data_IF_447546422727
#
_entry.id   IF_447546422727
#
_cell.length_a   1.000
_cell.length_b   1.000
_cell.length_c   1.000
_cell.angle_alpha   90.00
_cell.angle_beta   90.00
_cell.angle_gamma   90.00
#
_symmetry.space_group_name_H-M   'P 1'
#
loop_
_entity.id
_entity.type
_entity.pdbx_description
1 polymer ?
#
# COMPACT_ATOMS: atom_id res chain seq x y z
N UNK A 1 -118.95 74.05 -14.60
CA UNK A 1 -117.32 73.94 -13.99
C UNK A 1 -117.42 72.41 -13.21
N UNK A 2 -117.96 72.30 -12.44
CA UNK A 2 -117.65 71.09 -11.42
C UNK A 2 -118.29 69.68 -11.78
N UNK A 3 -118.57 69.77 -13.24
CA UNK A 3 -117.85 68.43 -13.98
C UNK A 3 -116.89 68.07 -14.39
N UNK A 4 -116.16 69.67 -14.99
CA UNK A 4 -114.92 69.37 -15.96
C UNK A 4 -114.04 69.62 -15.07
N UNK A 5 -114.26 69.92 -13.74
CA UNK A 5 -112.60 69.49 -12.74
C UNK A 5 -112.99 68.20 -12.20
N UNK A 6 -113.86 67.15 -12.38
CA UNK A 6 -114.37 66.12 -11.76
C UNK A 6 -113.56 65.16 -12.52
N UNK A 7 -113.83 65.56 -13.75
CA UNK A 7 -113.43 64.86 -14.90
C UNK A 7 -111.44 65.23 -15.07
N UNK A 8 -110.90 66.33 -15.14
CA UNK A 8 -109.59 66.93 -15.03
C UNK A 8 -108.98 65.90 -13.99
N UNK A 9 -109.53 65.73 -12.54
CA UNK A 9 -108.89 64.52 -11.40
C UNK A 9 -108.76 63.46 -11.67
N UNK A 10 -110.23 62.69 -12.30
CA UNK A 10 -109.76 61.13 -12.59
C UNK A 10 -109.09 61.37 -13.74
N UNK A 11 -108.69 62.10 -14.68
CA UNK A 11 -107.78 62.25 -15.79
C UNK A 11 -106.31 61.91 -15.21
N UNK A 12 -106.09 63.22 -14.80
CA UNK A 12 -104.95 63.26 -13.57
C UNK A 12 -104.51 62.06 -12.97
N UNK A 13 -105.17 61.51 -11.70
CA UNK A 13 -105.69 60.25 -11.18
C UNK A 13 -105.11 58.97 -12.04
N UNK A 14 -105.78 59.07 -12.99
CA UNK A 14 -105.18 58.17 -14.13
C UNK A 14 -103.84 58.18 -14.48
N UNK A 15 -103.83 59.39 -14.97
CA UNK A 15 -102.07 59.63 -15.64
C UNK A 15 -101.29 59.00 -14.49
N UNK A 16 -101.03 59.71 -13.36
CA UNK A 16 -100.24 59.40 -12.16
C UNK A 16 -100.73 58.13 -12.01
N UNK A 17 -101.06 57.03 -11.81
CA UNK A 17 -101.43 55.76 -12.05
C UNK A 17 -100.62 55.00 -12.66
N UNK A 18 -100.95 55.70 -13.73
CA UNK A 18 -100.10 54.85 -15.36
C UNK A 18 -98.18 55.36 -15.33
N UNK A 19 -98.39 56.46 -14.77
CA UNK A 19 -97.05 57.10 -14.59
C UNK A 19 -96.11 56.22 -13.19
N UNK A 20 -96.85 55.57 -12.23
CA UNK A 20 -96.46 55.10 -11.09
C UNK A 20 -96.31 53.34 -11.82
N UNK A 21 -97.11 52.63 -12.48
CA UNK A 21 -97.19 51.47 -13.13
C UNK A 21 -95.91 51.60 -14.39
N UNK A 22 -95.98 51.99 -15.02
CA UNK A 22 -94.48 52.84 -15.91
C UNK A 22 -93.36 52.84 -14.92
N UNK A 23 -92.88 53.06 -13.94
CA UNK A 23 -91.56 53.51 -13.33
C UNK A 23 -92.04 52.40 -12.10
N UNK A 24 -92.83 51.14 -11.79
CA UNK A 24 -92.80 50.18 -11.69
C UNK A 24 -92.36 49.02 -11.99
N UNK A 25 -93.03 48.97 -13.88
CA UNK A 25 -92.37 48.37 -14.60
C UNK A 25 -90.79 48.52 -15.16
N UNK A 26 -90.44 49.50 -15.62
CA UNK A 26 -89.07 50.27 -15.64
C UNK A 26 -88.01 49.63 -14.27
N UNK A 27 -88.35 49.82 -13.01
CA UNK A 27 -87.62 49.10 -12.31
C UNK A 27 -87.94 47.70 -11.96
N UNK A 28 -88.72 47.43 -11.84
CA UNK A 28 -88.66 45.56 -12.30
C UNK A 28 -87.62 45.23 -14.03
N UNK A 29 -87.45 46.07 -14.52
CA UNK A 29 -87.19 45.67 -15.74
C UNK A 29 -85.66 45.61 -15.38
N UNK A 30 -85.04 46.57 -14.85
CA UNK A 30 -83.63 47.23 -14.61
C UNK A 30 -83.57 46.09 -12.99
N UNK A 31 -84.50 45.67 -12.29
CA UNK A 31 -84.03 44.86 -11.51
C UNK A 31 -83.53 43.65 -11.74
N UNK A 32 -84.48 42.91 -13.17
CA UNK A 32 -84.54 41.73 -14.06
C UNK A 32 -82.70 41.89 -14.44
N UNK A 33 -82.10 42.92 -14.98
CA UNK A 33 -81.56 43.32 -16.27
C UNK A 33 -80.03 42.97 -15.10
N UNK A 34 -80.10 43.63 -14.21
CA UNK A 34 -78.81 43.65 -12.99
C UNK A 34 -78.63 42.54 -12.72
N UNK A 35 -79.56 41.77 -12.41
CA UNK A 35 -79.45 40.38 -11.56
C UNK A 35 -78.70 39.34 -12.96
N UNK A 36 -79.31 39.37 -13.89
CA UNK A 36 -78.85 38.88 -15.26
C UNK A 36 -77.60 38.96 -15.58
N UNK A 37 -76.80 40.37 -15.27
CA UNK A 37 -75.83 40.75 -15.19
C UNK A 37 -74.85 40.27 -14.03
N UNK A 38 -75.43 40.05 -12.96
CA UNK A 38 -74.31 39.22 -11.89
C UNK A 38 -74.37 38.46 -11.77
N UNK A 39 -75.31 37.15 -12.75
CA UNK A 39 -75.13 35.75 -12.63
C UNK A 39 -74.20 35.61 -13.68
N UNK A 40 -74.37 36.48 -15.22
CA UNK A 40 -73.15 36.41 -15.97
C UNK A 40 -71.56 36.59 -15.38
N UNK A 41 -71.58 37.72 -14.52
CA UNK A 41 -70.55 38.07 -13.78
C UNK A 41 -70.09 37.35 -12.98
N UNK A 42 -71.05 36.53 -12.35
CA UNK A 42 -70.24 35.22 -11.70
C UNK A 42 -69.71 33.64 -12.44
N UNK A 43 -70.69 33.68 -13.35
CA UNK A 43 -70.76 32.01 -14.08
C UNK A 43 -69.38 32.72 -14.96
N UNK A 44 -69.09 34.41 -15.39
CA UNK A 44 -67.53 34.41 -15.94
C UNK A 44 -66.66 34.67 -14.82
N UNK A 45 -66.74 34.65 -14.16
CA UNK A 45 -65.57 34.48 -12.96
C UNK A 45 -65.33 33.33 -12.66
N UNK A 46 -66.07 32.71 -12.15
CA UNK A 46 -66.19 30.87 -12.09
C UNK A 46 -65.49 30.18 -12.54
N UNK A 47 -65.41 30.64 -14.19
CA UNK A 47 -64.79 30.17 -15.35
C UNK A 47 -63.20 30.17 -15.51
N UNK A 48 -63.04 31.37 -15.41
CA UNK A 48 -61.85 32.48 -15.18
C UNK A 48 -60.98 31.59 -13.94
N UNK A 49 -61.90 31.29 -12.85
CA UNK A 49 -61.12 30.81 -11.66
C UNK A 49 -60.66 29.26 -11.66
N UNK A 50 -61.68 28.60 -12.60
CA UNK A 50 -61.27 27.10 -13.02
C UNK A 50 -59.90 27.24 -14.12
N UNK A 51 -59.94 28.02 -15.06
CA UNK A 51 -59.02 28.16 -16.09
C UNK A 51 -58.01 28.42 -15.19
N UNK A 52 -57.62 29.47 -14.12
CA UNK A 52 -56.56 29.99 -13.39
C UNK A 52 -56.14 28.57 -12.74
N UNK A 53 -57.21 27.81 -12.19
CA UNK A 53 -56.72 26.68 -11.18
C UNK A 53 -56.02 25.03 -12.30
N UNK A 54 -56.55 25.63 -13.23
CA UNK A 54 -55.70 24.38 -13.98
C UNK A 54 -54.36 25.24 -14.83
N UNK A 55 -54.17 25.81 -14.53
CA UNK A 55 -53.21 26.78 -15.09
C UNK A 55 -51.91 26.67 -14.28
N UNK A 56 -52.58 26.97 -13.42
CA UNK A 56 -51.56 26.57 -11.42
C UNK A 56 -51.14 25.23 -11.30
N UNK A 57 -52.25 24.44 -11.68
CA UNK A 57 -52.21 22.96 -11.30
C UNK A 57 -50.99 22.28 -12.26
N UNK A 58 -51.41 22.88 -13.57
CA UNK A 58 -50.34 22.37 -14.76
C UNK A 58 -48.59 22.53 -14.35
N UNK A 59 -48.96 24.08 -13.85
CA UNK A 59 -47.35 24.77 -13.68
C UNK A 59 -46.43 24.23 -12.20
N UNK A 60 -47.40 23.28 -11.23
CA UNK A 60 -47.26 23.16 -9.77
C UNK A 60 -46.67 21.83 -10.78
N UNK A 61 -47.31 20.44 -11.14
CA UNK A 61 -47.15 19.67 -11.86
C UNK A 61 -45.23 19.53 -13.00
N UNK A 62 -45.69 20.59 -13.70
CA UNK A 62 -44.34 20.55 -14.61
C UNK A 62 -43.24 21.07 -13.48
N UNK A 63 -43.21 21.78 -12.85
CA UNK A 63 -42.08 22.30 -11.21
C UNK A 63 -41.65 20.92 -10.35
N UNK A 64 -43.01 20.24 -10.51
CA UNK A 64 -42.47 19.32 -9.72
C UNK A 64 -41.58 18.46 -10.10
N UNK A 65 -41.99 17.65 -11.13
CA UNK A 65 -41.74 16.94 -12.37
C UNK A 65 -40.02 17.51 -12.75
N UNK A 66 -39.87 18.58 -12.87
CA UNK A 66 -38.35 19.82 -13.11
C UNK A 66 -37.44 19.10 -11.81
N UNK A 67 -38.02 19.95 -10.95
CA UNK A 67 -37.79 19.08 -9.71
C UNK A 67 -36.69 17.98 -9.22
N UNK A 68 -37.69 17.05 -9.71
CA UNK A 68 -37.69 15.48 -9.26
C UNK A 68 -36.65 15.01 -10.31
N UNK A 69 -36.58 15.59 -11.31
CA UNK A 69 -35.30 15.33 -12.61
C UNK A 69 -34.11 15.67 -12.43
N UNK A 70 -34.42 17.22 -11.79
CA UNK A 70 -33.16 17.85 -11.46
C UNK A 70 -32.32 17.34 -9.68
N UNK A 71 -33.36 16.42 -8.95
CA UNK A 71 -32.26 15.90 -7.82
C UNK A 71 -31.77 14.31 -8.47
N UNK A 72 -33.29 13.56 -9.40
CA UNK A 72 -32.34 12.63 -9.73
C UNK A 72 -31.45 12.62 -10.23
N UNK A 73 -30.79 13.44 -11.45
CA UNK A 73 -29.61 13.96 -11.56
C UNK A 73 -28.41 13.85 -10.89
N UNK A 74 -28.70 15.01 -10.10
CA UNK A 74 -27.84 15.00 -8.87
C UNK A 74 -27.78 13.68 -8.16
N UNK A 75 -28.39 13.18 -7.81
CA UNK A 75 -28.25 12.11 -7.13
C UNK A 75 -27.46 10.64 -8.03
N UNK A 76 -27.66 10.78 -9.39
CA UNK A 76 -27.29 9.96 -9.99
C UNK A 76 -25.73 10.07 -10.34
N UNK A 77 -25.53 11.26 -9.89
CA UNK A 77 -23.84 12.16 -9.91
C UNK A 77 -23.00 11.42 -9.11
N UNK A 78 -23.59 11.84 -7.87
CA UNK A 78 -23.43 11.33 -6.83
C UNK A 78 -23.13 10.54 -6.49
N UNK A 79 -23.49 9.25 -7.27
CA UNK A 79 -24.00 7.64 -7.13
C UNK A 79 -22.65 7.36 -8.01
N UNK A 80 -22.50 8.23 -9.05
CA UNK A 80 -21.14 7.80 -10.20
C UNK A 80 -19.63 7.89 -9.90
N UNK A 81 -19.91 9.48 -8.62
CA UNK A 81 -18.53 9.84 -8.33
C UNK A 81 -18.30 8.92 -7.04
N UNK A 82 -19.09 8.15 -6.19
CA UNK A 82 -18.45 7.22 -5.12
C UNK A 82 -18.59 6.45 -5.61
N UNK A 83 -19.24 5.69 -6.82
CA UNK A 83 -18.91 4.22 -7.60
C UNK A 83 -17.36 4.53 -7.76
N UNK A 84 -17.41 5.27 -8.72
CA UNK A 84 -15.45 5.71 -9.44
C UNK A 84 -14.77 5.80 -8.27
N UNK A 85 -14.79 6.50 -7.03
CA UNK A 85 -13.71 6.48 -5.70
C UNK A 85 -13.51 4.94 -5.29
N UNK A 86 -14.68 4.55 -4.95
CA UNK A 86 -14.88 3.01 -4.85
C UNK A 86 -13.88 1.74 -5.34
N UNK A 87 -13.97 2.08 -6.41
CA UNK A 87 -13.29 1.27 -7.44
C UNK A 87 -12.17 1.79 -8.14
N UNK A 88 -11.39 2.70 -7.79
CA UNK A 88 -10.34 3.61 -7.84
C UNK A 88 -9.67 3.25 -6.16
N UNK A 89 -10.07 3.21 -4.88
CA UNK A 89 -9.74 2.38 -3.69
C UNK A 89 -9.46 1.15 -3.80
N UNK A 90 -10.55 0.22 -4.47
CA UNK A 90 -10.53 -0.84 -4.66
C UNK A 90 -9.17 -1.38 -5.30
N UNK A 91 -9.09 -0.71 -6.59
CA UNK A 91 -7.92 -0.85 -6.97
C UNK A 91 -6.46 -0.88 -6.51
N UNK A 92 -6.34 0.45 -5.84
CA UNK A 92 -5.11 1.08 -4.94
C UNK A 92 -5.41 -0.15 -3.75
N UNK A 93 -6.02 -0.77 -3.17
CA UNK A 93 -5.74 -1.89 -2.12
C UNK A 93 -5.75 -3.40 -2.45
N UNK A 94 -6.11 -3.07 -3.69
CA UNK A 94 -5.44 -4.72 -4.39
C UNK A 94 -4.40 -4.58 -4.92
N UNK A 95 -3.86 -3.11 -5.54
CA UNK A 95 -2.23 -3.05 -5.47
C UNK A 95 -0.92 -3.30 -4.45
N UNK A 96 -1.67 -2.49 -3.32
CA UNK A 96 -1.16 -2.64 -2.42
C UNK A 96 -0.72 -3.89 -1.69
N UNK A 97 -2.12 -4.55 -1.79
CA UNK A 97 -1.89 -6.01 -1.22
C UNK A 97 -1.04 -6.84 -1.62
N UNK A 98 -0.65 -6.86 -3.39
CA UNK A 98 0.03 -7.26 -3.97
C UNK A 98 1.79 -7.12 -4.12
N UNK A 99 1.86 -5.79 -3.42
CA UNK A 99 3.08 -5.04 -3.14
C UNK A 99 3.40 -5.20 -1.61
N UNK A 100 2.36 -5.41 -0.82
CA UNK A 100 2.76 -5.75 0.59
C UNK A 100 3.43 -7.89 0.70
N UNK A 101 2.14 -8.50 0.15
CA UNK A 101 2.49 -9.39 -0.33
C UNK A 101 4.15 -9.83 -0.20
N UNK A 102 4.67 -9.38 -1.71
CA UNK A 102 5.91 -9.48 -2.46
C UNK A 102 7.09 -8.92 -1.09
N UNK A 103 6.91 -7.99 -0.48
CA UNK A 103 7.52 -7.34 0.57
C UNK A 103 7.83 -8.16 1.71
N UNK A 104 6.82 -8.92 1.96
CA UNK A 104 6.61 -9.93 3.58
C UNK A 104 7.53 -11.00 2.92
N UNK A 105 7.31 -12.03 1.39
CA UNK A 105 8.02 -12.70 1.18
C UNK A 105 9.60 -12.37 1.14
N UNK A 106 10.25 -11.34 0.72
CA UNK A 106 11.31 -10.94 0.71
C UNK A 106 12.29 -10.79 2.07
N UNK A 107 11.11 -10.17 3.01
CA UNK A 107 11.67 -9.75 4.81
C UNK A 107 11.86 -11.17 4.90
N UNK A 108 11.11 -12.42 5.07
CA UNK A 108 10.96 -13.77 5.06
C UNK A 108 12.59 -13.93 4.72
N UNK A 109 12.14 -14.21 3.32
CA UNK A 109 13.77 -14.22 2.97
C UNK A 109 15.28 -13.97 3.38
N UNK A 110 15.21 -12.75 3.54
CA UNK A 110 15.95 -12.28 3.78
C UNK A 110 16.50 -12.44 5.47
N UNK A 111 15.79 -12.68 6.29
CA UNK A 111 15.43 -13.14 8.07
C UNK A 111 16.24 -14.57 8.03
N UNK A 112 15.79 -15.45 7.08
CA UNK A 112 16.01 -16.68 6.81
C UNK A 112 17.58 -16.33 6.33
N UNK A 113 18.41 -15.86 5.20
CA UNK A 113 19.44 -15.92 4.98
C UNK A 113 20.17 -15.06 5.85
N UNK A 114 19.84 -14.11 6.78
CA UNK A 114 20.44 -13.94 7.70
C UNK A 114 20.93 -14.42 9.14
N UNK A 115 19.86 -15.29 9.23
CA UNK A 115 19.78 -16.28 10.31
C UNK A 115 21.11 -17.55 9.90
N UNK A 116 20.95 -17.56 8.52
CA UNK A 116 21.80 -18.63 8.08
C UNK A 116 23.38 -18.16 8.16
N UNK A 117 23.52 -16.91 7.65
CA UNK A 117 24.78 -15.79 7.82
C UNK A 117 25.47 -15.56 9.48
N UNK A 118 24.31 -15.48 9.92
CA UNK A 118 24.77 -15.61 12.05
C UNK A 118 24.77 -16.46 12.30
N UNK A 119 24.48 -17.97 12.03
CA UNK A 119 25.05 -19.30 12.26
C UNK A 119 26.15 -19.31 11.57
N UNK A 120 26.69 -18.90 10.63
CA UNK A 120 28.22 -19.18 10.30
C UNK A 120 28.86 -18.80 10.40
N UNK A 121 29.01 -17.13 10.95
CA UNK A 121 29.79 -16.35 11.42
C UNK A 121 29.87 -16.59 13.28
N UNK A 122 29.06 -17.24 13.63
CA UNK A 122 29.24 -17.13 14.99
C UNK A 122 29.04 -19.08 15.21
N UNK A 123 30.40 -19.56 15.17
CA UNK A 123 29.96 -20.89 15.93
C UNK A 123 29.75 -20.45 17.54
N UNK A 124 29.44 -20.85 18.47
CA UNK A 124 29.24 -20.99 19.51
C UNK A 124 30.62 -20.82 19.90
N UNK A 125 30.56 -19.61 21.19
CA UNK A 125 31.83 -19.79 21.97
C UNK A 125 32.15 -20.65 23.19
N UNK A 126 31.75 -22.22 22.91
CA UNK A 126 31.66 -22.96 23.37
C UNK A 126 33.02 -23.70 23.29
N UNK A 127 34.11 -24.08 23.88
CA UNK A 127 35.21 -24.54 23.61
C UNK A 127 35.14 -26.16 23.13
N UNK A 128 34.33 -26.78 23.18
CA UNK A 128 33.56 -28.36 23.15
C UNK A 128 32.71 -28.19 21.90
N UNK A 129 32.09 -26.75 21.50
CA UNK A 129 31.22 -27.03 20.44
C UNK A 129 32.16 -26.39 19.16
N UNK A 130 33.47 -25.93 19.45
CA UNK A 130 34.38 -25.57 18.65
C UNK A 130 34.54 -26.39 17.41
N UNK A 131 34.53 -28.00 17.86
CA UNK A 131 34.98 -29.31 17.49
C UNK A 131 33.55 -29.58 16.82
N UNK A 132 32.12 -29.58 17.38
CA UNK A 132 30.81 -29.83 16.65
C UNK A 132 30.10 -28.95 15.85
N UNK A 133 30.41 -29.58 14.69
CA UNK A 133 30.09 -28.52 13.39
C UNK A 133 28.34 -29.15 13.47
N UNK A 134 27.44 -27.93 13.10
CA UNK A 134 26.22 -27.56 13.33
C UNK A 134 25.92 -27.88 11.85
N UNK A 135 24.38 -28.85 11.44
CA UNK A 135 24.08 -29.18 10.41
C UNK A 135 23.62 -27.95 9.55
N UNK A 136 23.59 -27.33 8.04
CA UNK A 136 23.07 -26.48 7.46
C UNK A 136 21.84 -26.68 6.93
N UNK A 137 21.34 -27.91 7.15
CA UNK A 137 20.10 -28.57 6.61
C UNK A 137 18.51 -27.86 7.17
N UNK A 138 19.02 -27.08 8.48
CA UNK A 138 17.47 -26.47 8.64
C UNK A 138 17.75 -25.50 8.50
N UNK A 139 18.44 -24.52 8.56
CA UNK A 139 18.71 -23.23 7.98
C UNK A 139 18.42 -23.03 6.58
N UNK A 140 19.19 -23.85 5.26
CA UNK A 140 18.74 -24.14 4.88
C UNK A 140 16.83 -24.03 4.00
N UNK A 141 16.66 -25.38 4.77
CA UNK A 141 15.37 -25.58 4.23
C UNK A 141 13.83 -24.35 5.32
N UNK A 142 14.49 -23.86 5.94
CA UNK A 142 14.12 -22.51 6.32
C UNK A 142 13.76 -21.50 5.21
N UNK A 143 15.19 -21.51 4.17
CA UNK A 143 15.33 -20.43 3.37
C UNK A 143 14.49 -20.37 2.27
N UNK A 144 14.21 -22.53 1.94
CA UNK A 144 13.42 -22.63 1.05
C UNK A 144 12.21 -22.67 0.91
N UNK A 145 11.54 -22.90 2.63
CA UNK A 145 10.02 -22.31 2.96
C UNK A 145 9.65 -20.67 3.00
N UNK A 146 10.71 -20.00 3.09
CA UNK A 146 10.40 -18.71 3.28
C UNK A 146 10.40 -18.09 1.57
N UNK A 147 10.97 -19.06 0.61
CA UNK A 147 11.29 -18.41 -0.61
C UNK A 147 9.36 -18.70 -1.21
N UNK A 148 8.98 -17.85 -2.34
CA UNK A 148 8.00 -17.67 -3.15
C UNK A 148 8.10 -19.61 -4.05
N UNK A 149 6.80 -20.07 -3.57
CA UNK A 149 6.70 -21.48 -4.12
C UNK A 149 7.02 -21.40 -5.73
N UNK A 150 8.40 -21.80 -5.97
CA UNK A 150 8.41 -22.06 -7.29
C UNK A 150 9.92 -20.61 -7.62
N UNK A 151 10.31 -20.22 -7.18
CA UNK A 151 11.42 -19.19 -7.34
C UNK A 151 12.64 -19.74 -8.14
N UNK A 152 12.75 -20.13 -9.22
CA UNK A 152 13.94 -20.79 -9.67
C UNK A 152 15.40 -20.12 -9.30
N UNK A 153 15.57 -19.01 -8.70
CA UNK A 153 16.68 -18.50 -8.47
C UNK A 153 17.32 -18.80 -7.44
N UNK A 154 16.28 -19.02 -5.99
CA UNK A 154 16.44 -19.32 -4.81
C UNK A 154 16.83 -21.38 -5.49
N UNK A 155 16.26 -21.79 -5.87
CA UNK A 155 16.38 -23.29 -6.20
C UNK A 155 17.80 -23.61 -6.48
N UNK A 156 17.67 -22.54 -7.96
CA UNK A 156 19.41 -22.74 -8.32
C UNK A 156 20.66 -22.51 -7.62
N UNK A 157 20.33 -21.90 -6.96
CA UNK A 157 21.41 -21.62 -5.81
C UNK A 157 21.78 -22.27 -4.51
N UNK A 158 20.54 -22.71 -4.09
CA UNK A 158 20.43 -23.97 -2.81
C UNK A 158 21.00 -24.96 -3.56
N UNK A 159 20.79 -25.35 -5.20
CA UNK A 159 21.31 -26.62 -5.83
C UNK A 159 23.40 -26.35 -5.92
N UNK A 160 23.82 -25.45 -5.95
CA UNK A 160 25.22 -24.96 -5.77
C UNK A 160 26.05 -25.78 -4.46
N UNK A 161 25.10 -25.59 -3.31
CA UNK A 161 25.74 -26.03 -1.96
C UNK A 161 25.96 -27.21 -2.00
N UNK A 162 27.47 -27.74 -1.98
CA UNK A 162 27.52 -29.14 -1.55
C UNK A 162 27.13 -29.73 -0.76
N UNK A 163 26.55 -31.23 -0.74
CA UNK A 163 25.62 -31.91 0.20
C UNK A 163 26.64 -32.48 1.40
N UNK A 164 27.87 -32.20 1.48
CA UNK A 164 29.33 -32.27 2.43
C UNK A 164 29.02 -31.08 3.45
N UNK A 165 28.65 -30.18 2.97
CA UNK A 165 28.54 -28.58 4.02
C UNK A 165 27.19 -28.80 4.76
N UNK A 166 25.83 -29.21 3.36
CA UNK A 166 24.82 -29.35 4.58
C UNK A 166 25.18 -30.00 5.72
N UNK A 167 25.12 -31.57 5.60
CA UNK A 167 25.57 -32.49 6.55
C UNK A 167 26.14 -32.17 7.75
N UNK A 168 27.63 -31.85 7.05
CA UNK A 168 28.26 -31.75 7.92
C UNK A 168 28.50 -30.61 8.95
N UNK A 169 28.07 -29.51 8.43
CA UNK A 169 28.54 -28.10 8.82
C UNK A 169 30.13 -27.05 8.18
N UNK A 170 29.95 -26.26 8.52
CA UNK A 170 31.24 -25.68 7.45
C UNK A 170 32.02 -24.94 9.32
N UNK A 171 33.42 -24.68 9.02
CA UNK A 171 34.14 -24.00 10.29
C UNK A 171 33.58 -22.16 10.11
N UNK A 172 33.29 -22.25 10.90
CA UNK A 172 33.50 -20.58 11.27
C UNK A 172 35.12 -19.86 10.75
N UNK A 173 34.76 -18.94 10.41
CA UNK A 173 36.32 -18.30 9.82
C UNK A 173 36.90 -17.81 11.98
N UNK A 174 36.59 -17.67 12.86
CA UNK A 174 36.85 -17.44 14.32
C UNK A 174 37.97 -18.79 14.41
N UNK A 175 37.21 -19.83 14.62
CA UNK A 175 37.61 -21.35 14.41
C UNK A 175 38.80 -21.62 14.02
N UNK A 176 38.88 -21.25 12.55
CA UNK A 176 39.46 -21.57 11.33
C UNK A 176 41.22 -20.85 11.86
N UNK A 177 40.52 -19.55 12.17
CA UNK A 177 41.82 -18.29 12.96
C UNK A 177 42.70 -19.19 14.25
N UNK A 178 41.37 -19.92 14.99
CA UNK A 178 42.21 -19.95 16.78
C UNK A 178 43.03 -21.76 16.25
N UNK A 179 42.66 -22.41 15.17
CA UNK A 179 43.07 -23.25 14.99
C UNK A 179 44.32 -23.54 14.38
N UNK A 180 44.43 -22.01 13.18
CA UNK A 180 45.96 -22.06 12.66
C UNK A 180 46.89 -21.23 13.26
N UNK A 181 46.06 -20.38 14.26
CA UNK A 181 47.55 -20.48 15.38
C UNK A 181 48.23 -20.87 16.28
N UNK A 182 47.66 -22.29 16.70
CA UNK A 182 47.79 -23.39 17.37
C UNK A 182 48.97 -24.58 16.21
N UNK A 183 48.19 -24.77 15.11
CA UNK A 183 49.37 -25.00 13.91
C UNK A 183 50.39 -23.80 13.55
N UNK A 184 50.21 -22.60 13.72
CA UNK A 184 51.46 -21.46 13.62
C UNK A 184 52.82 -21.60 14.50
N UNK A 185 51.89 -22.05 15.80
CA UNK A 185 53.20 -22.68 16.90
C UNK A 185 53.74 -23.85 16.71
N UNK A 186 53.46 -24.62 16.05
CA UNK A 186 53.66 -26.12 16.01
C UNK A 186 54.84 -25.97 14.58
N UNK A 187 54.27 -25.43 14.05
CA UNK A 187 54.98 -25.33 12.31
C UNK A 187 56.38 -24.76 12.51
N UNK A 188 56.13 -23.67 13.40
CA UNK A 188 57.41 -22.46 13.94
C UNK A 188 58.61 -23.18 14.28
N UNK A 189 58.09 -24.58 15.15
CA UNK A 189 58.98 -25.32 15.85
C UNK A 189 59.20 -26.37 14.80
N UNK A 190 58.90 -26.50 14.19
CA UNK A 190 59.19 -27.74 13.09
C UNK A 190 59.91 -26.98 11.25
N UNK A 191 59.81 -25.80 11.48
CA UNK A 191 59.86 -24.64 10.15
C UNK A 191 61.61 -25.14 9.99
N UNK A 192 62.92 -25.14 10.51
CA UNK A 192 64.08 -25.57 10.85
C UNK A 192 64.32 -27.18 9.89
N UNK A 193 63.27 -28.32 9.86
CA UNK A 193 63.15 -29.29 9.73
C UNK A 193 63.75 -29.36 8.28
N UNK A 194 64.39 -30.56 7.55
CA UNK A 194 64.79 -30.59 6.05
C UNK A 194 63.70 -31.72 5.68
N UNK A 195 63.06 -31.79 4.54
CA UNK A 195 62.36 -32.66 3.69
C UNK A 195 62.66 -33.91 4.01
N UNK A 196 62.70 -34.96 4.80
CA UNK A 196 63.19 -36.62 4.80
C UNK A 196 63.40 -36.82 6.52
N UNK A 197 62.96 -36.32 7.63
CA UNK A 197 62.32 -36.47 8.58
C UNK A 197 64.23 -36.01 9.27
N UNK A 198 64.40 -36.39 10.59
CA UNK A 198 64.90 -35.31 11.42
C UNK A 198 65.19 -36.67 12.63
N UNK A 199 66.51 -36.93 12.97
CA UNK A 199 66.77 -37.90 14.26
C UNK A 199 66.56 -36.64 15.39
N UNK A 200 66.11 -37.12 16.56
CA UNK A 200 65.43 -36.70 17.61
C UNK A 200 66.64 -35.19 18.26
N UNK A 201 67.83 -35.34 18.47
CA UNK A 201 68.90 -34.26 18.30
C UNK A 201 68.88 -33.05 17.50
N UNK A 202 68.12 -33.50 16.10
CA UNK A 202 68.01 -32.48 15.43
C UNK A 202 66.67 -32.07 15.58
N UNK A 203 65.56 -32.44 16.09
CA UNK A 203 64.62 -31.98 16.28
C UNK A 203 64.92 -30.75 17.68
N UNK A 204 65.10 -31.40 18.68
CA UNK A 204 65.69 -30.28 19.80
C UNK A 204 66.22 -29.07 19.04
N UNK A 205 67.47 -29.40 18.34
CA UNK A 205 68.27 -28.29 17.68
C UNK A 205 67.09 -27.54 17.11
N UNK A 206 66.77 -27.76 15.97
CA UNK A 206 65.52 -27.02 15.33
C UNK A 206 64.54 -26.44 16.40
N UNK A 207 64.01 -26.90 17.47
CA UNK A 207 63.06 -26.38 18.25
C UNK A 207 63.81 -25.02 19.15
N UNK A 208 64.73 -25.20 19.66
CA UNK A 208 66.00 -24.42 20.27
C UNK A 208 66.05 -23.14 19.39
N UNK A 209 66.82 -23.34 18.14
CA UNK A 209 66.66 -22.45 17.08
C UNK A 209 65.33 -21.83 16.87
N UNK A 210 64.19 -21.93 16.57
CA UNK A 210 63.11 -21.55 16.42
C UNK A 210 62.81 -20.68 17.57
N UNK A 211 62.81 -20.96 19.03
CA UNK A 211 62.60 -20.11 19.91
C UNK A 211 63.75 -18.52 19.78
N UNK A 212 65.22 -18.76 19.40
CA UNK A 212 65.80 -17.64 19.05
C UNK A 212 65.47 -16.79 18.42
N UNK A 213 64.78 -17.17 16.75
CA UNK A 213 64.17 -16.63 15.88
C UNK A 213 63.21 -15.78 16.62
N UNK A 214 64.01 -14.08 16.22
CA UNK A 214 62.45 -13.35 16.86
C UNK A 214 61.79 -12.98 15.73
N UNK A 215 60.19 -13.18 16.08
CA UNK A 215 59.65 -12.88 15.30
C UNK A 215 60.10 -11.42 14.34
N UNK A 216 59.75 -11.29 13.28
CA UNK A 216 60.23 -10.14 12.45
C UNK A 216 58.95 -9.34 12.97
N UNK A 217 59.41 -7.73 13.08
CA UNK A 217 58.16 -6.19 13.63
C UNK A 217 57.72 -6.70 12.32
N UNK A 218 57.72 -6.35 10.99
CA UNK A 218 57.54 -6.20 9.53
C UNK A 218 57.21 -7.42 8.81
N UNK A 219 55.73 -8.22 8.86
CA UNK A 219 55.37 -9.33 8.52
C UNK A 219 55.69 -9.65 6.56
N UNK A 220 55.15 -8.74 6.13
CA UNK A 220 55.82 -8.62 4.95
C UNK A 220 56.34 -7.32 4.41
N UNK A 221 57.63 -7.52 3.15
CA UNK A 221 58.14 -6.47 2.51
C UNK A 221 57.04 -5.38 1.49
N UNK A 222 57.21 -4.20 1.43
CA UNK A 222 56.53 -3.08 1.16
C UNK A 222 56.21 -3.36 -0.33
N UNK A 223 57.27 -4.25 -1.06
CA UNK A 223 57.09 -4.42 -2.46
C UNK A 223 55.74 -5.33 -3.06
N UNK A 224 55.87 -6.34 -2.16
CA UNK A 224 54.78 -7.09 -2.11
C UNK A 224 53.48 -6.68 -1.82
N UNK A 225 52.96 -5.66 -0.52
CA UNK A 225 52.46 -4.71 -0.78
C UNK A 225 51.57 -4.40 -1.88
N UNK A 226 52.69 -3.85 -3.20
CA UNK A 226 52.59 -3.15 -4.13
C UNK A 226 52.52 -3.91 -5.34
N UNK A 227 52.27 -5.46 -5.06
CA UNK A 227 51.78 -6.68 -5.93
C UNK A 227 52.98 -6.55 -7.03
N UNK A 228 54.44 -6.21 -6.37
CA UNK A 228 55.50 -6.23 -7.00
C UNK A 228 55.90 -8.05 -7.14
N UNK A 229 56.71 -8.26 -8.50
CA UNK A 229 56.77 -9.87 -8.70
C UNK A 229 57.46 -10.08 -7.73
N UNK A 230 57.61 -11.13 -6.79
CA UNK A 230 58.16 -12.15 -6.48
C UNK A 230 58.75 -13.41 -6.71
N UNK A 231 60.00 -14.02 -6.29
CA UNK A 231 60.29 -15.56 -6.60
C UNK A 231 60.30 -16.46 -5.33
N UNK A 232 58.88 -16.78 -5.53
CA UNK A 232 58.60 -18.60 -4.34
C UNK A 232 59.74 -19.28 -4.59
N UNK A 233 60.73 -19.21 -4.95
CA UNK A 233 61.76 -20.68 -4.54
C UNK A 233 62.49 -19.77 -3.62
N UNK A 234 62.41 -18.58 -3.74
CA UNK A 234 63.81 -17.56 -2.52
C UNK A 234 63.33 -17.56 -1.21
N UNK A 235 61.83 -18.21 -1.05
CA UNK A 235 61.58 -18.29 0.27
C UNK A 235 61.63 -19.63 1.46
N UNK A 236 62.00 -19.25 2.34
CA UNK A 236 62.48 -19.48 3.39
C UNK A 236 61.08 -20.57 4.49
N UNK A 237 60.83 -21.90 5.04
CA UNK A 237 59.52 -22.08 5.73
C UNK A 237 59.08 -20.62 6.62
N UNK A 238 59.99 -20.34 7.54
CA UNK A 238 59.87 -19.33 8.54
C UNK A 238 58.69 -17.96 7.56
N UNK A 239 59.39 -17.94 6.78
CA UNK A 239 58.85 -16.64 5.73
C UNK A 239 57.54 -16.85 4.88
N UNK A 240 57.33 -18.02 4.57
CA UNK A 240 56.16 -18.96 4.77
C UNK A 240 54.90 -18.90 5.43
N UNK A 241 55.33 -19.12 6.30
CA UNK A 241 55.07 -18.81 7.48
C UNK A 241 54.41 -17.54 8.50
N UNK A 242 55.27 -16.28 8.47
CA UNK A 242 54.72 -15.25 8.48
C UNK A 242 53.91 -14.46 7.49
N UNK A 243 53.99 -14.87 6.39
CA UNK A 243 52.87 -14.44 5.03
C UNK A 243 51.27 -15.31 5.39
N UNK A 244 51.78 -16.07 5.97
CA UNK A 244 50.32 -17.07 6.34
C UNK A 244 49.97 -16.40 7.09
N UNK A 245 50.55 -16.18 8.43
CA UNK A 245 50.14 -15.09 9.69
C UNK A 245 49.66 -13.79 9.12
N UNK A 246 49.83 -12.92 7.60
CA UNK A 246 49.36 -11.58 7.64
C UNK A 246 48.01 -11.49 6.99
N UNK A 247 48.19 -12.36 6.16
CA UNK A 247 46.73 -12.87 6.30
C UNK A 247 45.46 -13.49 6.68
N UNK A 248 45.69 -13.82 8.09
CA UNK A 248 44.69 -14.84 9.09
C UNK A 248 44.88 -13.70 9.97
N UNK A 249 45.12 -12.36 10.23
CA UNK A 249 45.16 -11.28 10.99
C UNK A 249 44.58 -10.46 10.38
#
# INVERSE_FOLDING_TARGET
DAEVDKAKRQIKEDFDKKVLELKGECDKEIHNQMKRQEQVHIDLLNDQLKLKEKEVERKLIQRLEDRVLEEQGRLQAELADMTGRMKGLNEAISKRALQDQKAQTSQALWSATEALYAQLKNSSHDKDAADHLQPLTDSVDAIRNAAAKGDDLVETVLATIPSTALKRGVYPEDSLRERFLKVEKVAWRVAGIPEGGASLPKLLLAWLQSALIIKASEPIPTGELNNEPFDPAELNNYDVLQRARYYVD
#
